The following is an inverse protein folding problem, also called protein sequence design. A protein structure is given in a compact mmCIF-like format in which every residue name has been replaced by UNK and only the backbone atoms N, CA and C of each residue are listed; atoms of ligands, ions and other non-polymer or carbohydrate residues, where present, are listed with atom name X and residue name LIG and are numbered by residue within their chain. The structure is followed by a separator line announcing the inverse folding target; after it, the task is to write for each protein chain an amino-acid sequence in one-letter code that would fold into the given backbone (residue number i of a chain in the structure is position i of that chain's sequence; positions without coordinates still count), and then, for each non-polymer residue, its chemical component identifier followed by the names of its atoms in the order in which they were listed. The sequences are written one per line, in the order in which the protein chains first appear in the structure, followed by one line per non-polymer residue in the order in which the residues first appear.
data_IF_108935456183
#
_entry.id   IF_108935456183
#
_cell.length_a   1.000
_cell.length_b   1.000
_cell.length_c   1.000
_cell.angle_alpha   90.00
_cell.angle_beta   90.00
_cell.angle_gamma   90.00
#
_symmetry.space_group_name_H-M   'P 1'
#
loop_
_entity.id
_entity.type
_entity.pdbx_description
1 polymer ?
#
# COMPACT_ATOMS: atom_id res chain seq x y z
N UNK A 1 -7.18 -10.21 29.84
CA UNK A 1 -5.95 -11.02 29.49
C UNK A 1 -5.62 -10.52 28.00
N UNK A 2 -4.72 -9.58 28.42
CA UNK A 2 -3.47 -8.67 27.78
C UNK A 2 -2.52 -9.63 26.78
N UNK A 3 -2.98 -10.24 25.77
CA UNK A 3 -1.83 -10.74 25.40
C UNK A 3 -0.46 -9.51 24.94
N UNK A 4 0.60 -9.54 25.18
CA UNK A 4 1.87 -8.71 24.89
C UNK A 4 2.34 -9.45 24.18
N UNK A 5 2.09 -8.53 22.72
CA UNK A 5 2.19 -8.60 21.50
C UNK A 5 4.19 -8.76 21.91
N UNK A 6 4.47 -9.53 20.44
CA UNK A 6 6.07 -9.23 20.91
C UNK A 6 7.34 -8.17 20.42
N UNK A 7 8.05 -8.14 20.88
CA UNK A 7 9.22 -7.14 20.82
C UNK A 7 9.22 -6.75 19.36
N UNK A 8 8.91 -5.69 18.56
CA UNK A 8 8.83 -4.99 17.59
C UNK A 8 10.24 -4.42 17.35
N UNK A 9 11.38 -4.30 18.74
CA UNK A 9 12.20 -3.58 18.98
C UNK A 9 13.81 -4.11 18.24
N UNK A 10 13.57 -5.49 17.88
CA UNK A 10 14.93 -5.77 16.60
C UNK A 10 14.71 -6.24 15.29
N UNK A 11 13.76 -5.79 14.76
CA UNK A 11 14.16 -5.97 13.32
C UNK A 11 14.39 -4.51 12.79
N UNK A 12 16.18 -4.34 11.90
CA UNK A 12 16.59 -3.58 11.73
C UNK A 12 15.96 -2.75 10.36
N UNK A 13 16.00 -1.80 10.84
CA UNK A 13 15.23 -0.83 9.35
C UNK A 13 15.17 -1.03 8.16
N UNK A 14 14.31 -0.84 7.38
CA UNK A 14 14.18 -1.42 6.09
C UNK A 14 15.48 -0.55 5.41
N UNK A 15 15.61 0.81 5.53
CA UNK A 15 16.27 1.58 5.20
C UNK A 15 18.06 1.08 5.53
N UNK A 16 18.42 0.82 6.50
CA UNK A 16 19.44 0.09 6.77
C UNK A 16 19.87 -0.97 6.30
N UNK A 17 18.79 -2.16 5.86
CA UNK A 17 18.92 -3.07 5.33
C UNK A 17 18.81 -3.04 3.88
N UNK A 18 18.35 -1.98 2.93
CA UNK A 18 18.96 -1.46 1.95
C UNK A 18 19.79 -1.03 1.43
N UNK A 19 20.51 -0.26 2.60
CA UNK A 19 21.99 0.01 2.37
C UNK A 19 22.92 -0.54 2.38
N UNK A 20 22.95 -1.60 3.61
CA UNK A 20 23.97 -2.70 4.03
C UNK A 20 24.09 -3.36 3.13
N UNK A 21 22.68 -4.31 2.08
CA UNK A 21 22.74 -5.14 1.74
C UNK A 21 23.60 -4.60 -0.10
N UNK A 22 22.97 -3.06 -0.31
CA UNK A 22 23.74 -2.48 -1.57
C UNK A 22 25.08 -2.05 -1.58
N UNK A 23 25.36 -1.82 0.09
CA UNK A 23 26.93 -1.67 0.18
C UNK A 23 27.93 -2.95 0.14
N UNK A 24 27.34 -3.98 0.49
CA UNK A 24 28.20 -5.24 0.39
C UNK A 24 27.91 -5.57 -0.83
N UNK A 25 26.67 -5.54 -2.00
CA UNK A 25 27.43 -6.32 -3.15
C UNK A 25 27.85 -5.28 -3.96
N UNK A 26 28.17 -3.88 -3.54
CA UNK A 26 28.87 -3.16 -4.36
C UNK A 26 30.36 -3.41 -3.87
N UNK A 27 30.52 -3.62 -2.57
CA UNK A 27 31.81 -4.35 -2.20
C UNK A 27 32.50 -5.51 -2.86
N UNK A 28 31.67 -6.64 -2.87
CA UNK A 28 31.80 -7.65 -3.66
C UNK A 28 32.38 -7.55 -4.80
N UNK A 29 31.02 -6.99 -5.50
CA UNK A 29 31.74 -6.39 -7.03
C UNK A 29 32.99 -5.80 -7.24
N UNK A 30 33.50 -4.95 -6.48
CA UNK A 30 34.56 -3.88 -6.70
C UNK A 30 36.15 -4.70 -6.08
N UNK A 31 36.02 -5.56 -5.23
CA UNK A 31 36.99 -6.33 -4.90
C UNK A 31 36.78 -7.88 -5.84
N UNK A 32 35.90 -8.32 -6.07
CA UNK A 32 36.28 -9.22 -7.20
C UNK A 32 36.84 -8.71 -8.88
N UNK A 33 36.36 -7.06 -9.32
CA UNK A 33 36.78 -6.35 -10.28
C UNK A 33 38.57 -6.03 -9.88
N UNK A 34 38.53 -5.74 -8.78
CA UNK A 34 40.09 -5.75 -8.85
C UNK A 34 40.79 -6.15 -8.48
N UNK A 35 40.56 -7.85 -7.70
CA UNK A 35 41.30 -9.33 -8.00
C UNK A 35 41.51 -9.45 -9.24
N UNK A 36 40.42 -9.53 -10.33
CA UNK A 36 40.77 -9.94 -11.49
C UNK A 36 41.73 -8.77 -12.22
N UNK A 37 41.26 -7.40 -11.83
CA UNK A 37 42.62 -6.56 -12.46
C UNK A 37 43.92 -6.34 -11.69
N UNK A 38 44.31 -6.87 -10.48
CA UNK A 38 45.20 -6.95 -10.14
C UNK A 38 46.06 -8.34 -11.24
N UNK A 39 45.01 -9.71 -10.68
CA UNK A 39 45.80 -10.80 -11.42
C UNK A 39 46.18 -10.59 -12.88
N UNK A 40 45.73 -9.83 -13.81
CA UNK A 40 45.87 -9.76 -15.09
C UNK A 40 47.09 -8.44 -15.44
N UNK A 41 47.01 -7.67 -14.72
CA UNK A 41 48.38 -6.23 -14.59
C UNK A 41 49.43 -7.21 -14.00
N UNK A 42 49.41 -8.02 -13.13
CA UNK A 42 50.55 -8.76 -12.68
C UNK A 42 51.51 -9.34 -13.71
N UNK A 43 50.56 -10.45 -14.25
CA UNK A 43 50.80 -11.09 -15.01
C UNK A 43 51.88 -10.30 -16.32
N UNK A 44 50.48 -9.74 -16.96
CA UNK A 44 50.67 -9.22 -18.55
C UNK A 44 51.75 -7.81 -17.74
N UNK A 45 52.62 -7.57 -17.03
CA UNK A 45 53.71 -6.94 -16.76
C UNK A 45 54.86 -7.82 -17.09
N UNK A 46 55.09 -8.66 -16.11
CA UNK A 46 55.95 -9.83 -16.49
C UNK A 46 56.12 -10.01 -17.98
N UNK A 47 55.56 -10.72 -18.52
CA UNK A 47 55.47 -11.00 -19.98
C UNK A 47 55.68 -10.14 -20.99
N UNK A 48 55.36 -8.89 -20.76
CA UNK A 48 55.53 -7.38 -21.60
C UNK A 48 57.57 -7.62 -21.55
N UNK A 49 57.73 -7.07 -20.85
CA UNK A 49 59.51 -6.97 -20.09
C UNK A 49 60.09 -8.56 -20.93
N UNK A 50 59.22 -9.63 -20.47
CA UNK A 50 60.33 -10.49 -21.12
C UNK A 50 60.33 -10.74 -23.05
N UNK A 51 59.07 -10.44 -23.10
CA UNK A 51 58.75 -10.12 -24.92
C UNK A 51 59.33 -8.90 -25.59
N UNK A 52 60.06 -7.85 -24.94
CA UNK A 52 61.00 -6.68 -24.54
C UNK A 52 62.21 -7.46 -24.98
N UNK A 53 62.88 -7.51 -24.02
CA UNK A 53 64.13 -8.30 -23.77
C UNK A 53 64.08 -9.23 -24.79
N UNK A 54 63.50 -10.48 -25.48
CA UNK A 54 63.52 -11.24 -26.21
C UNK A 54 63.90 -10.98 -27.52
N UNK A 55 63.23 -9.47 -27.85
CA UNK A 55 62.74 -8.98 -28.77
C UNK A 55 64.63 -8.24 -28.91
N UNK A 56 64.87 -7.38 -28.33
CA UNK A 56 65.96 -6.56 -28.23
C UNK A 56 67.33 -7.89 -28.36
N UNK A 57 67.34 -8.68 -27.61
CA UNK A 57 68.57 -10.40 -27.07
C UNK A 57 67.93 -10.74 -28.66
N UNK A 58 67.07 -10.75 -29.97
CA UNK A 58 67.26 -11.10 -30.77
C UNK A 58 67.87 -10.28 -32.09
N UNK A 59 67.19 -9.44 -32.30
CA UNK A 59 68.34 -8.69 -32.69
C UNK A 59 69.60 -8.41 -32.77
N UNK A 60 69.84 -7.87 -31.79
CA UNK A 60 71.64 -8.38 -31.08
C UNK A 60 72.06 -9.56 -31.44
N UNK A 61 71.50 -10.54 -31.26
CA UNK A 61 72.08 -11.56 -31.68
C UNK A 61 72.39 -12.11 -33.49
N UNK A 62 72.08 -11.68 -33.96
CA UNK A 62 71.80 -11.46 -35.84
C UNK A 62 72.74 -10.63 -36.04
N UNK A 63 73.28 -9.46 -35.26
CA UNK A 63 74.43 -7.88 -35.73
C UNK A 63 75.65 -8.35 -35.13
N UNK A 64 76.28 -9.33 -35.28
CA UNK A 64 77.85 -9.64 -34.25
C UNK A 64 78.80 -8.82 -34.03
N UNK A 65 78.60 -7.21 -35.57
CA UNK A 65 79.68 -6.18 -35.38
C UNK A 65 78.80 -5.12 -34.51
N UNK A 66 77.73 -4.81 -33.86
CA UNK A 66 76.60 -4.32 -33.26
C UNK A 66 77.20 -4.84 -31.70
N UNK A 67 76.81 -5.78 -31.65
CA UNK A 67 76.98 -7.02 -30.39
C UNK A 67 78.25 -6.26 -29.24
N UNK A 68 79.72 -6.11 -30.22
CA UNK A 68 80.75 -6.39 -30.16
C UNK A 68 81.38 -4.65 -29.85
N UNK A 69 80.66 -3.85 -30.51
CA UNK A 69 80.76 -2.08 -30.21
C UNK A 69 79.74 -1.66 -29.02
N UNK A 70 78.20 -2.10 -28.84
CA UNK A 70 77.98 -2.31 -27.64
C UNK A 70 78.22 -2.52 -26.44
N UNK A 71 79.29 -3.84 -26.66
CA UNK A 71 79.96 -4.61 -25.75
C UNK A 71 81.20 -3.62 -25.05
N UNK A 72 81.97 -2.95 -25.81
CA UNK A 72 82.61 -2.15 -25.77
C UNK A 72 82.23 -0.95 -25.34
N UNK A 73 80.82 -0.26 -25.32
CA UNK A 73 80.19 1.01 -24.22
C UNK A 73 79.91 0.57 -23.65
N UNK A 74 79.38 -0.46 -23.27
CA UNK A 74 78.36 -0.83 -22.45
C UNK A 74 79.53 -0.86 -20.86
N UNK A 75 80.59 -1.49 -20.58
CA UNK A 75 81.74 -1.53 -19.59
C UNK A 75 81.63 0.17 -19.30
N UNK A 76 81.33 1.21 -20.22
CA UNK A 76 81.59 2.69 -19.81
C UNK A 76 80.38 3.27 -19.16
N UNK A 77 79.23 2.47 -19.55
CA UNK A 77 77.72 3.89 -19.07
C UNK A 77 76.79 2.87 -18.65
N UNK A 78 76.67 1.61 -18.19
CA UNK A 78 75.71 0.67 -17.99
C UNK A 78 75.66 1.29 -16.44
N UNK A 79 74.40 1.93 -15.34
CA UNK A 79 74.31 2.04 -14.35
C UNK A 79 73.61 0.50 -14.08
N UNK A 80 73.51 0.54 -12.09
CA UNK A 80 72.50 -0.41 -11.58
C UNK A 80 71.32 -0.91 -11.93
N UNK A 81 70.86 -0.32 -12.60
CA UNK A 81 69.47 -0.14 -13.07
C UNK A 81 68.83 -0.53 -14.12
N UNK A 82 70.14 -0.16 -15.46
CA UNK A 82 69.54 -0.48 -16.41
C UNK A 82 69.94 -1.91 -17.32
N UNK A 83 69.43 -1.87 -18.69
CA UNK A 83 69.46 -3.21 -18.88
C UNK A 83 70.69 -3.57 -19.60
N UNK A 84 71.34 -4.81 -18.53
CA UNK A 84 73.17 -5.48 -18.81
C UNK A 84 73.45 -6.20 -19.57
N UNK A 85 74.21 -6.60 -20.02
CA UNK A 85 74.42 -7.13 -21.53
C UNK A 85 75.50 -8.28 -21.40
N UNK A 86 75.57 -9.42 -21.50
CA UNK A 86 76.62 -10.67 -21.44
C UNK A 86 76.53 -10.81 -22.88
N UNK A 87 78.04 -11.47 -23.47
CA UNK A 87 78.13 -12.46 -24.50
C UNK A 87 78.73 -13.82 -24.43
N UNK A 88 78.29 -14.50 -24.95
CA UNK A 88 78.40 -15.71 -24.68
C UNK A 88 79.18 -16.15 -25.92
N UNK A 89 80.59 -16.52 -26.42
CA UNK A 89 81.42 -17.00 -27.15
C UNK A 89 81.46 -18.38 -27.36
N UNK A 90 81.48 -18.48 -29.09
CA UNK A 90 81.74 -20.29 -29.49
C UNK A 90 82.32 -21.66 -28.51
N UNK A 91 83.90 -20.64 -28.09
CA UNK A 91 84.52 -21.12 -27.17
C UNK A 91 83.72 -21.69 -25.51
N UNK A 92 82.84 -20.98 -25.06
CA UNK A 92 81.81 -20.67 -24.16
C UNK A 92 82.68 -19.63 -23.33
N UNK A 93 83.23 -18.70 -23.44
CA UNK A 93 83.68 -17.99 -22.78
C UNK A 93 82.56 -17.03 -22.64
N UNK A 94 82.27 -16.44 -21.34
CA UNK A 94 81.20 -15.40 -21.18
C UNK A 94 82.04 -14.05 -20.62
N UNK A 95 81.58 -12.60 -21.28
CA UNK A 95 82.05 -11.47 -21.26
C UNK A 95 80.84 -10.26 -21.18
N UNK A 96 80.94 -9.50 -20.38
CA UNK A 96 80.06 -8.74 -20.44
C UNK A 96 79.64 -8.22 -18.71
N UNK A 97 78.89 -7.26 -18.23
CA UNK A 97 78.21 -6.88 -17.42
C UNK A 97 77.49 -7.91 -16.40
N UNK A 98 76.93 -8.89 -17.17
CA UNK A 98 75.65 -9.75 -16.93
C UNK A 98 76.66 -10.46 -17.02
N UNK A 99 77.96 -11.13 -17.00
CA UNK A 99 78.25 -12.60 -16.85
C UNK A 99 77.82 -13.17 -15.47
N UNK A 100 78.07 -12.28 -14.58
CA UNK A 100 77.56 -13.46 -13.36
C UNK A 100 76.10 -13.59 -12.82
N UNK A 101 75.35 -13.61 -13.62
CA UNK A 101 74.16 -13.91 -13.81
C UNK A 101 73.98 -14.72 -14.76
N UNK A 102 74.65 -15.63 -15.84
CA UNK A 102 74.90 -16.21 -16.54
C UNK A 102 75.34 -18.04 -15.66
N UNK A 103 74.23 -18.29 -15.71
CA UNK A 103 74.49 -19.64 -14.35
C UNK A 103 74.95 -20.92 -15.66
N UNK A 104 75.47 -21.92 -15.50
CA UNK A 104 75.90 -23.31 -16.23
C UNK A 104 74.76 -23.50 -17.05
N UNK A 105 73.68 -23.92 -16.77
CA UNK A 105 72.62 -24.47 -17.02
C UNK A 105 71.82 -23.18 -18.56
N UNK A 106 71.60 -22.07 -18.84
CA UNK A 106 71.46 -21.42 -19.19
C UNK A 106 72.95 -21.25 -19.80
N UNK A 107 74.44 -21.13 -20.13
CA UNK A 107 75.11 -21.25 -20.84
C UNK A 107 74.92 -22.44 -21.83
N UNK A 108 74.79 -23.91 -20.96
CA UNK A 108 74.99 -25.05 -21.84
C UNK A 108 73.83 -24.72 -22.69
N UNK A 109 72.55 -24.29 -22.61
CA UNK A 109 71.17 -24.29 -23.23
C UNK A 109 71.45 -23.43 -24.93
N UNK A 110 71.86 -22.04 -24.40
CA UNK A 110 72.47 -21.46 -25.16
C UNK A 110 73.63 -21.53 -26.25
N UNK A 111 74.82 -22.30 -26.17
CA UNK A 111 75.36 -22.81 -26.59
C UNK A 111 75.12 -23.82 -27.75
N UNK A 112 73.59 -24.83 -27.19
CA UNK A 112 72.82 -25.75 -27.86
C UNK A 112 71.99 -25.16 -28.35
N UNK A 113 72.19 -23.62 -28.89
CA UNK A 113 71.06 -23.37 -29.90
C UNK A 113 69.91 -23.07 -28.98
N UNK A 114 69.41 -23.02 -27.93
CA UNK A 114 67.88 -22.82 -27.09
C UNK A 114 68.22 -21.31 -26.83
N UNK A 115 66.93 -20.85 -27.16
CA UNK A 115 66.94 -19.71 -26.25
C UNK A 115 66.58 -19.84 -24.83
N UNK A 116 66.79 -18.58 -23.83
CA UNK A 116 66.86 -19.00 -22.50
C UNK A 116 66.30 -17.19 -21.97
N UNK A 117 64.86 -18.05 -21.17
CA UNK A 117 64.60 -17.04 -20.02
C UNK A 117 64.26 -17.24 -18.93
N UNK A 118 65.05 -17.08 -18.11
CA UNK A 118 64.90 -17.40 -16.63
C UNK A 118 65.30 -16.03 -15.50
N UNK A 119 65.31 -16.21 -14.54
CA UNK A 119 65.40 -15.20 -13.63
C UNK A 119 67.22 -15.82 -13.09
N UNK A 120 67.74 -14.58 -12.83
CA UNK A 120 69.17 -15.01 -12.14
C UNK A 120 69.25 -13.90 -11.41
N UNK A 121 70.55 -14.03 -10.43
CA UNK A 121 70.74 -13.41 -9.26
C UNK A 121 72.52 -12.17 -10.37
N UNK A 122 72.21 -11.17 -9.78
CA UNK A 122 73.45 -10.35 -9.91
C UNK A 122 73.55 -9.21 -9.30
N UNK A 123 74.40 -8.78 -9.00
CA UNK A 123 74.91 -8.40 -7.42
C UNK A 123 74.01 -8.82 -6.49
N UNK A 124 73.82 -9.45 -5.90
CA UNK A 124 72.67 -10.03 -5.05
C UNK A 124 71.27 -9.57 -5.33
N UNK A 125 71.00 -8.81 -6.25
CA UNK A 125 69.59 -8.77 -6.82
C UNK A 125 68.88 -9.62 -7.81
N UNK A 126 67.73 -10.09 -7.87
CA UNK A 126 67.32 -10.65 -8.77
C UNK A 126 67.11 -9.92 -10.38
N UNK A 127 67.17 -10.95 -11.05
CA UNK A 127 67.51 -10.12 -12.08
C UNK A 127 66.69 -11.00 -13.33
N UNK A 128 66.12 -10.69 -14.67
CA UNK A 128 64.94 -11.19 -15.32
C UNK A 128 66.53 -11.31 -16.35
N UNK A 129 66.66 -12.25 -16.73
CA UNK A 129 67.83 -12.75 -18.06
C UNK A 129 67.26 -13.60 -18.93
N UNK A 130 67.36 -13.16 -20.41
CA UNK A 130 67.26 -13.34 -21.71
C UNK A 130 67.98 -13.57 -22.63
N UNK A 131 68.64 -15.16 -22.71
CA UNK A 131 69.49 -15.19 -23.54
C UNK A 131 68.74 -15.78 -25.32
N UNK A 132 69.29 -15.30 -25.97
CA UNK A 132 68.94 -15.89 -27.61
C UNK A 132 70.62 -16.10 -27.76
N UNK A 133 70.47 -17.39 -28.98
CA UNK A 133 71.61 -17.96 -29.68
C UNK A 133 71.69 -17.17 -31.18
N UNK A 134 73.02 -16.91 -31.25
CA UNK A 134 73.94 -15.76 -32.33
C UNK A 134 73.71 -16.97 -33.41
N UNK A 135 73.83 -16.28 -34.64
CA UNK A 135 74.36 -17.22 -35.95
C UNK A 135 75.61 -17.64 -36.44
N UNK A 136 76.56 -17.34 -35.42
CA UNK A 136 78.17 -17.68 -35.73
C UNK A 136 77.65 -18.76 -33.95
N UNK A 137 77.54 -19.26 -33.65
CA UNK A 137 77.58 -20.26 -32.68
C UNK A 137 77.94 -19.57 -31.28
N UNK A 138 77.88 -18.18 -31.53
CA UNK A 138 77.70 -17.44 -29.71
C UNK A 138 75.72 -17.32 -29.48
N UNK A 139 76.22 -16.70 -28.12
CA UNK A 139 75.07 -15.94 -27.33
C UNK A 139 74.75 -14.34 -27.31
N UNK A 140 73.84 -13.87 -27.27
CA UNK A 140 73.80 -12.83 -26.20
C UNK A 140 72.46 -12.78 -25.25
N UNK A 141 72.86 -12.69 -24.06
CA UNK A 141 72.65 -12.49 -22.76
C UNK A 141 71.95 -10.79 -22.46
N UNK A 142 70.53 -10.70 -22.20
CA UNK A 142 70.35 -9.90 -21.34
C UNK A 142 69.89 -9.60 -20.33
N UNK A 143 70.08 -9.11 -19.26
CA UNK A 143 69.47 -8.86 -17.58
C UNK A 143 68.87 -7.49 -17.68
N UNK A 144 67.82 -8.04 -17.15
CA UNK A 144 67.18 -6.61 -16.18
C UNK A 144 66.83 -6.57 -14.71
N UNK A 145 66.94 -5.71 -13.91
CA UNK A 145 66.71 -5.54 -12.74
C UNK A 145 65.40 -5.85 -12.42
N UNK A 146 64.62 -6.82 -11.08
CA UNK A 146 63.03 -7.12 -11.22
C UNK A 146 62.79 -5.96 -10.14
N UNK A 147 63.67 -5.28 -9.74
CA UNK A 147 63.26 -3.44 -9.18
C UNK A 147 61.98 -2.63 -10.56
N UNK A 148 62.27 -3.06 -11.63
CA UNK A 148 61.86 -2.10 -12.66
C UNK A 148 60.60 -2.41 -12.76
N UNK A 149 60.24 -3.85 -12.44
CA UNK A 149 59.14 -4.81 -12.88
C UNK A 149 57.81 -4.10 -11.56
N UNK A 150 58.98 -4.10 -10.25
CA UNK A 150 57.68 -3.72 -9.11
C UNK A 150 57.44 -2.20 -9.37
N UNK A 151 58.15 -0.95 -9.32
CA UNK A 151 58.04 0.08 -9.53
C UNK A 151 56.55 0.51 -10.55
N UNK A 152 56.33 -0.18 -11.71
CA UNK A 152 55.28 -0.40 -12.53
C UNK A 152 54.46 -0.76 -11.98
N UNK A 153 54.41 -2.09 -10.73
CA UNK A 153 53.34 -2.35 -9.68
C UNK A 153 52.65 -1.25 -8.90
N UNK A 154 53.43 -0.47 -8.45
CA UNK A 154 53.00 0.50 -7.49
C UNK A 154 51.90 1.55 -8.44
N UNK A 155 52.41 2.10 -9.40
CA UNK A 155 51.62 3.24 -10.59
C UNK A 155 50.21 2.14 -10.66
N UNK A 156 50.34 1.06 -10.58
CA UNK A 156 48.91 -0.10 -11.12
C UNK A 156 48.17 -0.23 -10.07
N UNK A 157 48.99 0.01 -8.67
CA UNK A 157 48.15 -0.53 -7.47
C UNK A 157 47.40 1.09 -7.04
N UNK A 158 47.77 2.06 -7.71
CA UNK A 158 47.05 3.67 -7.70
C UNK A 158 46.29 3.58 -7.96
N UNK A 159 46.10 2.84 -9.77
CA UNK A 159 45.36 3.16 -11.05
C UNK A 159 43.95 2.27 -10.41
N UNK A 160 44.09 1.37 -9.69
CA UNK A 160 42.90 0.49 -9.34
C UNK A 160 42.54 0.56 -8.32
N UNK A 161 43.41 0.70 -7.32
CA UNK A 161 42.82 1.48 -5.71
C UNK A 161 41.67 2.76 -5.79
N UNK A 162 42.33 3.84 -6.76
CA UNK A 162 41.57 5.15 -6.63
C UNK A 162 39.54 5.11 -7.15
N UNK A 163 39.61 4.23 -8.45
CA UNK A 163 38.29 4.14 -9.00
C UNK A 163 37.48 2.99 -7.94
N UNK A 164 38.41 1.77 -7.34
CA UNK A 164 37.34 1.57 -6.35
C UNK A 164 37.29 1.56 -5.22
N UNK A 165 37.89 2.60 -4.87
CA UNK A 165 37.24 3.70 -3.58
C UNK A 165 35.90 4.55 -3.96
N UNK A 166 36.48 5.09 -4.97
CA UNK A 166 35.04 6.01 -5.63
C UNK A 166 34.04 5.33 -6.14
N UNK A 167 34.13 4.47 -6.38
CA UNK A 167 32.67 3.59 -6.63
C UNK A 167 32.45 2.52 -5.48
N UNK A 168 32.97 2.71 -4.19
CA UNK A 168 32.11 2.29 -3.24
C UNK A 168 31.58 3.16 -2.59
N UNK A 169 32.67 4.55 -2.61
CA UNK A 169 31.51 5.78 -1.93
C UNK A 169 30.34 5.78 -3.12
N UNK A 170 30.46 5.83 -4.05
CA UNK A 170 29.27 5.93 -5.58
C UNK A 170 27.85 5.08 -5.18
N UNK A 171 28.59 4.07 -4.91
CA UNK A 171 27.07 3.46 -4.14
C UNK A 171 26.68 3.04 -3.00
N UNK A 172 27.62 3.82 -1.97
CA UNK A 172 26.87 3.56 -0.35
C UNK A 172 26.23 4.95 -0.79
N UNK A 173 26.08 5.73 -1.50
CA UNK A 173 25.66 7.58 -1.71
C UNK A 173 24.66 7.02 -2.38
N UNK A 174 24.28 6.08 -3.61
CA UNK A 174 23.20 5.82 -4.13
C UNK A 174 22.32 5.02 -3.38
N UNK A 175 22.96 4.09 -2.48
CA UNK A 175 21.96 2.88 -2.04
C UNK A 175 21.80 4.11 -0.50
N UNK A 176 21.80 5.10 -0.50
CA UNK A 176 21.53 5.77 1.02
C UNK A 176 20.48 6.94 0.63
N UNK A 177 20.83 7.34 -0.72
CA UNK A 177 19.59 8.30 -1.74
C UNK A 177 18.46 7.42 -1.88
N UNK A 178 18.84 6.52 -2.41
CA UNK A 178 17.48 5.43 -2.78
C UNK A 178 16.81 4.93 -1.16
N UNK A 179 17.62 4.24 -0.30
CA UNK A 179 17.14 4.17 1.56
C UNK A 179 15.93 5.25 1.52
N UNK A 180 16.41 6.98 1.92
CA UNK A 180 15.70 8.05 1.89
C UNK A 180 14.23 8.10 0.68
N UNK A 181 14.56 8.12 -0.24
CA UNK A 181 13.31 7.80 -1.17
C UNK A 181 12.14 6.99 -1.22
N UNK A 182 12.37 5.71 -0.79
CA UNK A 182 11.83 4.96 -0.79
C UNK A 182 11.54 4.34 0.85
N UNK A 183 12.34 4.15 1.35
CA UNK A 183 12.13 3.74 3.08
C UNK A 183 11.36 4.83 3.78
N UNK A 184 12.19 5.65 3.69
CA UNK A 184 11.19 6.75 4.74
C UNK A 184 10.32 7.12 4.14
N UNK A 185 9.39 7.57 3.20
CA UNK A 185 7.91 7.59 3.34
C UNK A 185 7.16 6.21 3.63
N UNK A 186 7.67 4.75 3.11
CA UNK A 186 7.04 3.77 3.83
C UNK A 186 6.99 3.66 5.21
N UNK A 187 8.18 3.80 6.33
CA UNK A 187 7.97 4.13 7.47
C UNK A 187 7.72 4.84 8.12
N UNK A 188 6.77 6.33 7.48
CA UNK A 188 6.09 6.97 7.95
C UNK A 188 4.76 6.36 7.49
N UNK A 189 4.36 6.38 6.32
CA UNK A 189 3.06 5.78 6.47
C UNK A 189 2.63 4.39 6.92
N UNK A 190 3.41 3.42 7.53
CA UNK A 190 3.06 2.53 8.64
C UNK A 190 3.33 3.12 9.74
N UNK A 191 3.69 4.30 10.14
CA UNK A 191 3.66 5.18 11.44
C UNK A 191 2.47 5.35 11.59
N UNK A 192 2.08 6.24 10.37
CA UNK A 192 0.61 6.70 10.76
C UNK A 192 -0.35 5.74 10.50
N UNK A 193 -0.13 4.86 10.00
CA UNK A 193 -1.31 3.60 9.85
C UNK A 193 -1.48 3.11 11.39
N UNK A 194 -0.62 3.02 12.14
CA UNK A 194 -0.31 2.66 13.12
C UNK A 194 -1.12 3.47 14.27
N UNK A 195 -0.75 4.89 14.43
CA UNK A 195 -2.16 6.01 14.86
C UNK A 195 -3.45 6.38 14.42
N UNK A 196 -3.81 5.92 13.47
CA UNK A 196 -5.11 5.33 12.91
C UNK A 196 -5.93 4.11 13.79
N UNK A 197 -4.64 3.61 13.80
CA UNK A 197 -5.31 2.07 14.64
C UNK A 197 -5.49 2.51 15.77
N UNK A 198 -4.77 3.11 16.59
CA UNK A 198 -5.21 3.86 17.71
C UNK A 198 -5.90 5.13 18.14
N UNK A 199 -6.91 4.70 16.99
CA UNK A 199 -7.27 6.05 17.17
C UNK A 199 -7.44 7.59 16.77
N UNK A 200 -6.21 8.07 16.49
CA UNK A 200 -6.07 9.26 16.02
C UNK A 200 -6.34 9.30 14.51
N UNK A 201 -7.29 10.62 14.38
CA UNK A 201 -7.86 11.24 12.90
C UNK A 201 -7.37 12.71 12.52
N UNK A 202 -6.75 12.48 11.34
CA UNK A 202 -7.04 13.99 10.87
C UNK A 202 -5.03 14.03 10.37
N UNK A 203 -4.33 13.22 10.95
CA UNK A 203 -3.11 13.13 10.59
C UNK A 203 -2.42 12.86 9.28
N UNK A 204 -2.33 13.61 8.39
CA UNK A 204 -1.83 13.37 6.62
C UNK A 204 -1.17 12.96 6.50
N UNK A 205 -1.12 11.92 5.63
CA UNK A 205 0.27 11.16 5.29
C UNK A 205 0.67 11.94 4.21
N UNK A 206 2.32 12.31 4.20
CA UNK A 206 2.53 12.95 3.07
C UNK A 206 2.61 12.00 2.03
N UNK A 207 2.50 12.78 0.36
CA UNK A 207 2.23 11.71 -0.74
C UNK A 207 3.61 12.73 -1.26
N UNK A 208 4.79 11.79 -1.21
CA UNK A 208 5.91 12.34 -1.55
C UNK A 208 6.99 10.86 -1.60
N UNK A 209 7.48 10.60 -2.36
CA UNK A 209 8.59 9.46 -3.39
C UNK A 209 7.92 9.04 -4.50
N UNK A 210 8.29 7.69 -4.93
CA UNK A 210 7.96 6.91 -6.02
C UNK A 210 6.28 6.43 -5.99
N UNK A 211 5.77 6.52 -6.49
CA UNK A 211 4.60 6.72 -7.55
C UNK A 211 3.74 5.89 -6.26
N UNK A 212 4.32 4.35 -6.09
CA UNK A 212 3.36 3.13 -5.55
C UNK A 212 3.96 3.83 -4.02
N UNK A 213 4.60 4.63 -3.44
CA UNK A 213 4.43 5.10 -1.70
C UNK A 213 3.21 6.24 -1.97
N UNK A 214 3.22 6.48 -2.84
CA UNK A 214 2.23 7.96 -3.03
C UNK A 214 0.99 7.62 -2.99
N UNK A 215 0.95 6.89 -3.84
CA UNK A 215 -0.72 5.75 -4.02
C UNK A 215 -1.02 5.14 -3.00
N UNK A 216 -0.22 4.63 -1.82
CA UNK A 216 -0.32 4.05 -0.13
C UNK A 216 -0.92 5.05 0.47
N UNK A 217 0.37 6.34 0.42
CA UNK A 217 -0.31 7.81 1.31
C UNK A 217 -1.55 8.41 0.82
N UNK A 218 -2.33 8.46 -0.69
CA UNK A 218 -3.37 8.72 -0.87
C UNK A 218 -4.59 7.55 -0.19
N UNK A 219 -4.39 6.54 -0.35
CA UNK A 219 -5.47 5.50 -0.01
C UNK A 219 -5.46 5.44 1.72
N UNK A 220 -4.29 5.46 2.19
CA UNK A 220 -4.65 5.93 3.41
C UNK A 220 -5.40 7.38 4.47
N UNK A 221 -4.92 8.43 3.39
CA UNK A 221 -5.87 9.92 3.67
C UNK A 221 -7.01 9.24 3.13
N UNK A 222 -7.73 8.71 2.54
CA UNK A 222 -9.03 8.45 2.11
C UNK A 222 -9.77 7.65 2.80
N UNK A 223 -9.08 6.68 3.62
CA UNK A 223 -9.33 6.00 4.48
C UNK A 223 -9.44 6.76 5.88
N UNK A 224 -8.78 7.21 6.43
CA UNK A 224 -8.89 8.35 7.16
C UNK A 224 -10.32 8.87 7.69
N UNK A 225 -10.14 9.77 6.08
CA UNK A 225 -11.37 10.43 6.47
C UNK A 225 -12.81 9.52 6.21
N UNK A 226 -12.81 8.25 5.40
CA UNK A 226 -13.89 7.78 5.98
C UNK A 226 -14.12 6.96 7.09
N UNK A 227 -12.84 6.84 7.59
CA UNK A 227 -13.31 6.04 9.15
C UNK A 227 -13.80 7.36 10.33
N UNK A 228 -12.98 8.69 9.91
CA UNK A 228 -13.74 10.03 11.06
C UNK A 228 -14.89 10.27 10.55
N UNK A 229 -15.70 10.45 9.21
CA UNK A 229 -17.06 10.44 8.96
C UNK A 229 -17.61 9.45 9.72
N UNK A 230 -17.33 8.30 9.49
CA UNK A 230 -17.98 7.20 10.05
C UNK A 230 -18.38 7.29 12.05
N UNK A 231 -16.65 7.36 12.57
CA UNK A 231 -17.59 7.98 13.91
C UNK A 231 -17.90 9.14 14.19
N UNK A 232 -17.64 9.89 13.46
CA UNK A 232 -18.54 11.53 13.83
C UNK A 232 -20.29 10.89 13.56
N UNK A 233 -20.75 10.42 12.42
CA UNK A 233 -22.14 9.68 12.16
C UNK A 233 -22.71 9.14 13.18
N UNK A 234 -21.53 8.46 13.80
CA UNK A 234 -21.99 7.47 14.92
C UNK A 234 -22.18 8.22 16.40
N UNK A 235 -21.03 9.38 16.71
CA UNK A 235 -21.26 10.39 17.64
C UNK A 235 -22.58 10.83 17.45
N UNK A 236 -22.74 11.44 16.58
CA UNK A 236 -24.28 12.26 15.93
C UNK A 236 -25.24 11.59 16.77
N UNK A 237 -25.41 10.52 16.16
CA UNK A 237 -26.26 9.27 16.34
C UNK A 237 -26.46 8.91 17.72
N UNK A 238 -25.70 8.74 18.75
CA UNK A 238 -25.68 8.63 20.28
C UNK A 238 -25.66 9.83 21.04
N UNK A 239 -26.25 10.91 20.03
CA UNK A 239 -26.16 12.08 20.81
C UNK A 239 -27.77 12.35 20.64
N UNK A 240 -28.01 12.16 19.47
CA UNK A 240 -29.50 12.48 18.73
C UNK A 240 -30.11 11.64 19.93
N UNK A 241 -29.90 10.07 19.89
CA UNK A 241 -30.69 9.06 20.90
C UNK A 241 -30.34 9.42 22.27
N UNK A 242 -29.50 10.28 22.77
CA UNK A 242 -29.87 10.36 24.26
C UNK A 242 -30.47 11.62 24.50
N UNK A 243 -30.96 12.58 23.64
CA UNK A 243 -32.09 13.81 23.14
C UNK A 243 -33.26 13.05 23.46
N UNK A 244 -33.54 12.48 22.39
CA UNK A 244 -34.75 11.74 21.89
C UNK A 244 -35.53 11.07 23.33
N UNK A 245 -34.21 10.59 24.14
CA UNK A 245 -34.88 10.07 25.38
C UNK A 245 -35.07 10.38 26.66
N UNK A 246 -34.51 11.59 26.37
CA UNK A 246 -34.26 12.60 28.18
C UNK A 246 -35.88 13.10 27.94
N UNK A 247 -35.80 14.06 26.84
CA UNK A 247 -37.37 14.84 26.62
C UNK A 247 -38.31 14.21 27.28
N UNK A 248 -38.77 13.14 26.51
CA UNK A 248 -40.02 11.96 27.49
C UNK A 248 -39.51 12.17 28.83
N UNK A 249 -38.71 11.35 29.17
CA UNK A 249 -38.16 11.03 30.61
C UNK A 249 -38.35 12.02 31.23
N UNK A 250 -37.86 13.24 31.05
CA UNK A 250 -38.10 14.54 31.96
C UNK A 250 -39.76 14.67 32.04
N UNK A 251 -40.98 14.37 31.27
CA UNK A 251 -42.07 14.88 30.99
C UNK A 251 -42.53 13.71 31.67
N UNK A 252 -42.05 12.72 31.84
CA UNK A 252 -42.76 11.58 33.23
C UNK A 252 -42.39 11.72 34.71
N UNK A 253 -41.48 12.30 34.32
CA UNK A 253 -40.28 12.57 35.75
C UNK A 253 -41.68 13.38 36.25
N UNK A 254 -41.41 14.82 35.51
CA UNK A 254 -42.41 15.81 35.94
C UNK A 254 -43.76 15.72 36.47
N UNK A 255 -44.15 14.90 35.21
CA UNK A 255 -45.84 14.66 35.77
C UNK A 255 -45.81 13.50 37.26
N UNK A 256 -45.15 12.79 37.22
CA UNK A 256 -45.12 11.82 38.63
C UNK A 256 -44.50 12.54 39.49
N UNK A 257 -43.77 13.83 39.33
CA UNK A 257 -43.64 14.16 41.04
C UNK A 257 -44.90 15.21 41.35
N UNK A 258 -45.20 15.92 40.06
CA UNK A 258 -45.90 16.67 40.56
C UNK A 258 -47.69 15.90 40.61
N UNK A 259 -48.39 14.82 40.46
CA UNK A 259 -48.94 14.08 41.14
C UNK A 259 -49.08 13.47 42.13
N UNK A 260 -47.27 12.78 42.68
CA UNK A 260 -47.23 13.06 44.36
C UNK A 260 -47.40 13.52 45.33
N UNK A 261 -46.43 14.94 44.72
CA UNK A 261 -47.15 16.62 45.13
C UNK A 261 -48.21 17.15 45.60
N UNK A 262 -49.01 16.09 45.11
CA UNK A 262 -50.81 16.82 45.18
C UNK A 262 -50.90 18.05 44.14
N UNK A 263 -50.19 18.31 43.54
CA UNK A 263 -49.84 19.48 42.69
C UNK A 263 -50.90 19.65 41.30
N UNK A 264 -51.82 18.56 41.46
CA UNK A 264 -52.69 18.03 39.84
C UNK A 264 -54.25 18.25 40.67
N UNK A 265 -54.86 19.21 40.46
CA UNK A 265 -56.44 18.93 40.49
C UNK A 265 -57.31 17.90 40.18
N UNK A 266 -57.63 17.04 41.05
CA UNK A 266 -58.30 16.38 40.97
C UNK A 266 -58.96 16.00 39.76
N UNK A 267 -59.86 16.85 39.20
CA UNK A 267 -60.54 16.78 37.36
C UNK A 267 -59.62 16.59 36.64
N UNK A 268 -58.28 16.55 36.79
CA UNK A 268 -57.02 16.43 35.86
C UNK A 268 -56.21 15.23 35.77
N UNK A 269 -56.45 14.61 36.78
CA UNK A 269 -55.83 13.00 37.31
C UNK A 269 -56.04 12.38 36.49
N UNK A 270 -56.90 11.59 35.73
CA UNK A 270 -57.17 11.30 34.34
C UNK A 270 -56.74 11.89 32.99
N UNK A 271 -56.75 13.05 32.66
CA UNK A 271 -55.55 13.71 31.23
C UNK A 271 -54.24 13.34 31.68
N UNK A 272 -53.56 14.15 32.85
CA UNK A 272 -52.15 13.64 33.19
C UNK A 272 -51.97 12.30 33.07
N UNK A 273 -52.64 11.23 33.55
CA UNK A 273 -52.82 9.92 33.37
C UNK A 273 -52.82 9.48 31.90
N UNK A 274 -53.52 10.24 31.17
CA UNK A 274 -53.03 9.81 29.40
C UNK A 274 -52.69 10.00 29.10
N UNK A 275 -51.70 11.63 29.36
CA UNK A 275 -50.26 11.93 28.86
C UNK A 275 -49.10 10.83 29.47
N UNK A 276 -48.93 10.54 30.31
CA UNK A 276 -48.20 9.79 31.37
C UNK A 276 -48.07 8.09 29.79
N UNK A 277 -49.32 7.91 29.81
CA UNK A 277 -49.70 6.70 29.21
C UNK A 277 -49.15 6.84 27.37
N UNK A 278 -49.49 8.20 27.00
CA UNK A 278 -49.21 8.08 25.59
C UNK A 278 -47.52 8.63 25.67
N UNK A 279 -46.88 9.21 26.94
CA UNK A 279 -45.53 9.31 26.42
C UNK A 279 -44.84 8.14 26.75
N UNK A 280 -45.11 7.22 27.56
CA UNK A 280 -44.60 5.84 27.74
C UNK A 280 -44.55 4.72 26.18
N UNK A 281 -45.75 5.15 25.64
CA UNK A 281 -45.68 4.47 24.75
C UNK A 281 -45.12 4.96 23.35
N UNK A 282 -44.40 6.14 22.97
CA UNK A 282 -43.82 6.75 22.34
C UNK A 282 -42.53 6.14 23.01
N UNK A 283 -42.35 6.46 24.00
CA UNK A 283 -40.63 5.46 24.44
C UNK A 283 -40.59 4.08 24.11
N UNK A 284 -41.49 2.96 24.50
CA UNK A 284 -41.52 2.01 23.90
C UNK A 284 -41.14 1.58 22.43
N UNK A 285 -42.10 2.31 21.72
CA UNK A 285 -41.58 2.24 20.55
C UNK A 285 -40.24 2.90 19.75
N UNK A 286 -39.67 3.65 20.31
CA UNK A 286 -38.70 4.59 20.27
C UNK A 286 -37.26 3.39 20.82
N UNK A 287 -37.49 2.32 22.20
CA UNK A 287 -36.37 1.41 22.13
C UNK A 287 -36.79 0.39 21.16
N UNK A 288 -38.17 -0.10 20.64
CA UNK A 288 -38.36 -1.01 19.44
C UNK A 288 -37.55 -0.47 18.57
N UNK A 289 -37.46 0.75 18.01
CA UNK A 289 -37.05 1.18 16.66
C UNK A 289 -35.62 1.04 16.55
N UNK A 290 -34.73 1.32 18.28
CA UNK A 290 -33.46 1.64 18.15
C UNK A 290 -33.15 0.07 17.94
N UNK A 291 -33.71 -1.11 19.14
CA UNK A 291 -33.14 -2.56 19.17
C UNK A 291 -33.02 -2.92 18.07
N UNK A 292 -34.35 -2.28 16.95
CA UNK A 292 -34.43 -3.01 15.26
C UNK A 292 -33.18 -2.12 14.63
N UNK A 293 -32.93 -1.10 14.43
CA UNK A 293 -31.52 -0.46 13.78
C UNK A 293 -30.25 -1.71 14.34
N UNK A 294 -30.11 -1.45 15.62
CA UNK A 294 -28.89 -2.53 16.13
C UNK A 294 -28.89 -4.09 15.52
N UNK A 295 -30.03 -4.82 15.21
CA UNK A 295 -30.04 -6.04 14.66
C UNK A 295 -29.99 -5.79 13.48
N UNK A 296 -30.41 -5.08 13.28
CA UNK A 296 -30.24 -5.13 11.34
C UNK A 296 -28.75 -4.38 10.78
N UNK A 297 -28.33 -3.73 12.38
CA UNK A 297 -26.43 -3.95 11.75
C UNK A 297 -25.63 -4.67 12.08
N UNK A 298 -26.11 -5.52 13.22
CA UNK A 298 -25.43 -7.12 13.22
C UNK A 298 -25.68 -7.80 11.97
N UNK A 299 -24.34 -8.71 11.65
CA UNK A 299 -24.07 -9.78 10.86
C UNK A 299 -24.96 -10.51 11.01
N UNK A 300 -26.04 -11.16 12.61
CA UNK A 300 -26.46 -12.06 12.65
C UNK A 300 -28.32 -12.31 11.94
N UNK A 301 -28.63 -10.74 11.52
CA UNK A 301 -30.18 -10.50 10.86
C UNK A 301 -30.24 -11.54 9.94
N UNK A 302 -30.90 -12.72 9.91
CA UNK A 302 -31.35 -13.99 9.01
C UNK A 302 -32.60 -13.36 8.24
N UNK A 303 -32.80 -13.56 6.95
CA UNK A 303 -33.53 -13.45 5.84
C UNK A 303 -34.58 -14.98 6.17
N UNK A 304 -36.04 -14.83 6.42
CA UNK A 304 -36.42 -16.34 5.38
C UNK A 304 -37.26 -16.08 4.17
N UNK A 305 -36.28 -16.11 3.34
CA UNK A 305 -36.40 -15.71 1.66
C UNK A 305 -36.95 -17.08 0.69
N UNK A 306 -38.59 -16.33 0.73
CA UNK A 306 -39.37 -17.77 0.14
C UNK A 306 -39.95 -16.84 -1.24
N UNK A 307 -40.48 -17.77 -2.16
CA UNK A 307 -41.37 -16.59 -3.21
C UNK A 307 -42.74 -15.86 -2.61
N UNK A 308 -43.02 -14.51 -2.44
CA UNK A 308 -43.92 -14.11 -1.77
C UNK A 308 -44.59 -13.13 -3.30
N UNK A 309 -46.29 -13.25 -3.05
CA UNK A 309 -46.65 -12.29 -3.76
C UNK A 309 -46.67 -10.87 -3.48
N UNK A 310 -46.28 -9.88 -3.60
CA UNK A 310 -46.13 -8.75 -3.19
C UNK A 310 -47.52 -7.82 -3.03
N UNK A 311 -48.19 -8.53 -4.17
CA UNK A 311 -49.61 -7.90 -3.94
C UNK A 311 -50.25 -8.69 -3.18
N UNK A 312 -50.65 -9.43 -2.76
CA UNK A 312 -51.08 -10.27 -1.02
C UNK A 312 -50.41 -9.47 0.15
N UNK A 313 -49.07 -9.14 0.08
CA UNK A 313 -49.11 -8.64 0.90
C UNK A 313 -49.40 -7.06 1.19
N UNK A 314 -49.32 -6.56 0.49
CA UNK A 314 -49.77 -5.19 0.29
C UNK A 314 -51.46 -4.73 0.65
N UNK A 315 -52.21 -5.95 0.33
CA UNK A 315 -53.65 -6.21 0.38
C UNK A 315 -53.83 -6.10 2.05
N UNK A 316 -52.79 -6.77 2.67
CA UNK A 316 -52.60 -7.56 4.10
C UNK A 316 -52.79 -6.12 4.50
N UNK A 317 -51.44 -5.10 4.25
CA UNK A 317 -51.03 -3.92 4.64
C UNK A 317 -52.33 -2.91 4.73
N UNK A 318 -52.74 -2.62 3.49
CA UNK A 318 -54.02 -1.71 3.66
C UNK A 318 -55.37 -2.37 3.97
N UNK A 319 -55.64 -3.69 4.19
CA UNK A 319 -56.71 -4.34 5.03
C UNK A 319 -56.57 -3.50 6.83
N UNK A 320 -55.24 -3.94 6.86
CA UNK A 320 -54.92 -3.33 8.23
C UNK A 320 -54.83 -2.20 8.81
N UNK A 321 -54.83 -0.72 7.78
CA UNK A 321 -54.10 0.13 8.21
C UNK A 321 -55.82 1.14 7.18
N UNK A 322 -56.54 0.16 6.89
CA UNK A 322 -58.15 0.77 6.72
C UNK A 322 -58.06 2.03 7.78
N UNK A 323 -58.43 1.01 8.97
CA UNK A 323 -59.34 1.32 10.28
C UNK A 323 -58.22 2.68 10.84
N UNK A 324 -56.89 2.34 11.06
CA UNK A 324 -56.32 3.91 11.32
C UNK A 324 -56.05 5.16 10.03
N UNK A 325 -56.17 5.15 9.08
CA UNK A 325 -56.64 5.75 7.79
C UNK A 325 -58.01 6.32 8.12
N UNK A 326 -58.84 5.85 8.61
CA UNK A 326 -60.47 6.48 8.74
C UNK A 326 -60.79 7.08 9.81
N UNK A 327 -59.74 7.14 10.94
CA UNK A 327 -59.65 7.68 11.94
C UNK A 327 -59.06 8.88 11.79
N UNK A 328 -58.24 9.21 10.94
CA UNK A 328 -57.46 10.58 10.53
C UNK A 328 -58.03 11.04 9.75
N UNK A 329 -59.58 10.58 9.18
CA UNK A 329 -60.04 11.65 7.91
C UNK A 329 -59.02 11.00 6.22
N UNK A 330 -58.06 10.27 6.21
CA UNK A 330 -57.36 9.69 5.40
C UNK A 330 -57.90 9.01 4.55
N UNK A 331 -57.66 9.11 3.23
CA UNK A 331 -58.33 7.77 2.02
C UNK A 331 -57.35 7.00 1.87
N UNK A 332 -57.16 5.77 2.16
CA UNK A 332 -56.28 5.00 1.72
C UNK A 332 -57.02 4.16 0.76
N UNK A 333 -55.58 3.89 -0.51
CA UNK A 333 -56.10 3.39 -1.80
C UNK A 333 -55.15 2.05 -2.36
N UNK A 334 -55.86 1.38 -2.84
CA UNK A 334 -54.56 -0.03 -3.27
C UNK A 334 -54.81 0.11 -4.28
N UNK A 335 -53.45 0.35 -4.99
CA UNK A 335 -53.03 -0.25 -6.92
C UNK A 335 -52.35 -1.49 -6.64
N UNK A 336 -53.05 -2.34 -7.71
CA UNK A 336 -52.36 -3.44 -7.88
C UNK A 336 -52.48 -4.00 -9.15
N UNK A 337 -51.87 -4.58 -9.89
CA UNK A 337 -52.15 -5.19 -11.13
C UNK A 337 -53.18 -6.34 -10.67
N UNK A 338 -53.97 -6.79 -12.11
CA UNK A 338 -54.26 -8.24 -11.62
C UNK A 338 -54.00 -9.17 -11.72
N UNK A 339 -52.70 -9.30 -12.08
CA UNK A 339 -51.75 -10.42 -11.84
C UNK A 339 -50.88 -10.44 -10.63
N UNK A 340 -50.57 -11.45 -10.24
CA UNK A 340 -49.64 -11.46 -8.91
C UNK A 340 -48.36 -11.34 -9.41
N UNK A 341 -47.81 -10.44 -8.10
CA UNK A 341 -46.05 -9.97 -8.41
C UNK A 341 -45.28 -10.43 -7.34
N UNK A 342 -44.89 -11.81 -8.09
CA UNK A 342 -44.11 -12.71 -7.10
C UNK A 342 -42.63 -12.73 -7.16
N UNK A 343 -41.61 -12.25 -6.03
CA UNK A 343 -40.34 -12.34 -6.06
C UNK A 343 -39.60 -12.65 -4.63
N UNK A 344 -38.95 -13.20 -4.81
CA UNK A 344 -38.09 -14.16 -3.80
C UNK A 344 -37.53 -13.23 -2.65
N UNK A 345 -38.15 -13.64 -1.51
CA UNK A 345 -38.05 -12.15 -0.35
C UNK A 345 -38.58 -12.38 0.61
N UNK A 346 -38.31 -12.18 1.83
CA UNK A 346 -39.03 -11.85 3.09
C UNK A 346 -40.18 -11.64 3.01
N UNK A 347 -41.61 -12.05 3.43
CA UNK A 347 -42.57 -11.67 3.27
C UNK A 347 -42.87 -10.62 4.55
N UNK A 348 -42.70 -11.17 5.44
CA UNK A 348 -42.88 -10.46 6.85
C UNK A 348 -41.66 -8.91 6.61
N UNK A 349 -40.50 -9.37 6.35
CA UNK A 349 -39.89 -8.23 6.40
C UNK A 349 -40.68 -7.01 5.52
N UNK A 350 -40.51 -7.28 4.20
CA UNK A 350 -41.61 -6.49 3.39
C UNK A 350 -42.57 -5.99 4.13
N UNK A 351 -43.56 -6.66 4.43
CA UNK A 351 -45.11 -6.01 5.74
C UNK A 351 -44.09 -4.71 6.54
N UNK A 352 -43.54 -5.25 7.83
CA UNK A 352 -43.02 -4.66 8.22
C UNK A 352 -41.83 -3.04 7.67
N UNK A 353 -41.77 -3.62 6.70
CA UNK A 353 -40.97 -1.86 5.51
C UNK A 353 -42.17 -1.18 5.38
N UNK A 354 -43.19 -2.11 4.87
CA UNK A 354 -44.78 -1.12 4.65
C UNK A 354 -45.19 -0.40 5.35
N UNK A 355 -45.31 -1.68 6.44
CA UNK A 355 -46.15 -0.60 7.76
C UNK A 355 -45.35 0.33 8.52
N UNK A 356 -44.03 0.65 8.17
CA UNK A 356 -43.40 1.91 9.12
C UNK A 356 -43.37 2.89 7.62
N UNK A 357 -43.32 2.75 6.58
CA UNK A 357 -43.48 3.88 5.49
C UNK A 357 -45.16 4.28 5.49
N UNK A 358 -46.07 3.46 6.15
CA UNK A 358 -47.38 3.53 5.99
C UNK A 358 -47.46 4.85 7.15
N UNK A 359 -46.86 4.53 8.66
CA UNK A 359 -46.90 5.01 9.57
C UNK A 359 -46.88 6.13 9.46
N UNK A 360 -45.15 6.38 8.82
CA UNK A 360 -44.72 8.02 8.70
C UNK A 360 -45.59 8.79 7.38
N UNK A 361 -46.20 7.87 6.72
CA UNK A 361 -46.96 8.81 5.52
C UNK A 361 -48.46 9.57 6.21
N UNK A 362 -48.99 8.59 6.74
CA UNK A 362 -50.31 8.97 7.55
C UNK A 362 -50.01 9.79 8.96
N UNK A 363 -48.66 10.28 9.10
CA UNK A 363 -48.54 11.33 10.47
C UNK A 363 -48.58 12.64 9.29
N UNK A 364 -47.93 12.19 8.36
CA UNK A 364 -47.92 13.88 7.47
C UNK A 364 -49.33 13.77 6.68
N UNK A 365 -49.92 13.20 6.61
CA UNK A 365 -51.28 13.44 5.46
C UNK A 365 -52.15 13.84 6.27
N UNK A 366 -52.81 15.14 5.76
CA UNK A 366 -53.63 15.77 6.29
C UNK A 366 -55.07 15.15 5.91
N UNK A 367 -56.46 15.52 6.83
CA UNK A 367 -57.44 15.19 6.41
C UNK A 367 -58.01 14.66 5.25
N UNK A 368 -58.82 14.49 4.59
CA UNK A 368 -59.24 14.18 3.13
C UNK A 368 -58.12 13.65 2.34
N UNK A 369 -56.65 14.22 2.69
CA UNK A 369 -55.93 13.51 1.08
C UNK A 369 -55.84 11.81 1.81
N UNK A 370 -55.30 11.69 -0.12
CA UNK A 370 -55.19 10.49 -0.17
C UNK A 370 -53.41 9.89 0.22
N UNK A 371 -53.77 8.34 0.63
CA UNK A 371 -52.27 7.91 1.07
C UNK A 371 -52.54 6.50 0.44
N UNK A 372 -51.73 6.44 -0.61
CA UNK A 372 -51.76 5.03 -1.39
C UNK A 372 -50.49 4.32 -1.44
N UNK A 373 -50.86 2.82 -1.77
CA UNK A 373 -49.74 1.76 -1.69
C UNK A 373 -50.20 1.04 -3.28
N UNK A 374 -49.11 0.79 -3.70
CA UNK A 374 -48.67 0.56 -4.94
C UNK A 374 -47.49 -0.64 -5.23
N UNK A 375 -47.78 -1.70 -6.43
CA UNK A 375 -46.90 -2.56 -6.62
C UNK A 375 -47.43 -2.76 -7.94
N UNK A 376 -45.86 -2.88 -8.31
CA UNK A 376 -45.46 -3.13 -9.83
C UNK A 376 -44.72 -4.13 -10.09
N UNK A 377 -44.96 -4.78 -11.29
CA UNK A 377 -43.43 -5.77 -11.92
C UNK A 377 -42.38 -4.67 -12.22
N UNK A 378 -41.00 -4.82 -11.84
CA UNK A 378 -40.39 -3.69 -12.70
C UNK A 378 -39.72 -5.02 -14.08
N UNK A 379 -39.63 -3.65 -15.03
CA UNK A 379 -38.79 -4.13 -16.20
C UNK A 379 -37.29 -4.69 -15.68
N UNK A 380 -37.24 -6.28 -16.14
CA UNK A 380 -35.86 -7.44 -15.64
C UNK A 380 -36.87 -8.09 -14.56
N UNK A 381 -37.54 -8.53 -14.35
CA UNK A 381 -38.22 -9.26 -13.40
C UNK A 381 -38.19 -9.03 -11.80
N UNK A 382 -37.52 -8.06 -11.29
CA UNK A 382 -37.47 -7.67 -10.12
C UNK A 382 -39.84 -6.96 -9.70
N UNK A 383 -39.75 -6.30 -8.74
CA UNK A 383 -40.86 -5.45 -8.26
C UNK A 383 -40.48 -4.15 -7.95
N UNK A 384 -41.65 -3.06 -7.59
CA UNK A 384 -41.80 -1.86 -7.10
C UNK A 384 -42.44 -1.70 -5.96
N UNK A 385 -42.76 -1.50 -5.04
CA UNK A 385 -43.83 -1.25 -3.99
C UNK A 385 -43.70 0.13 -3.71
N UNK A 386 -44.23 1.10 -3.71
CA UNK A 386 -44.97 2.92 -3.40
C UNK A 386 -45.47 2.88 -2.29
N UNK A 387 -44.89 3.83 -1.60
CA UNK A 387 -46.37 4.27 -0.62
C UNK A 387 -46.36 5.87 -0.82
N UNK A 388 -47.29 6.58 -1.33
CA UNK A 388 -47.87 7.57 -1.85
C UNK A 388 -47.81 8.32 -0.64
N UNK A 389 -48.01 9.62 -0.14
CA UNK A 389 -48.58 10.48 0.60
C UNK A 389 -49.56 11.87 0.02
N UNK A 390 -50.30 12.26 0.30
CA UNK A 390 -51.06 13.88 0.50
C UNK A 390 -50.48 14.81 1.37
N UNK A 391 -49.55 15.08 1.57
CA UNK A 391 -48.85 15.87 2.60
C UNK A 391 -48.43 16.40 2.11
N UNK A 392 -47.27 17.42 2.77
CA UNK A 392 -46.60 18.85 2.57
C UNK A 392 -45.37 18.22 1.56
N UNK A 393 -45.27 17.02 1.35
CA UNK A 393 -43.77 16.42 0.60
C UNK A 393 -42.78 16.73 1.41
N UNK A 394 -41.20 16.43 0.53
CA UNK A 394 -39.89 17.25 0.79
C UNK A 394 -38.97 18.08 -0.26
N UNK A 395 -38.50 18.79 0.29
CA UNK A 395 -37.39 19.58 -0.24
C UNK A 395 -36.37 19.20 -0.76
N UNK A 396 -35.65 19.89 -1.83
CA UNK A 396 -34.50 19.04 -2.49
C UNK A 396 -33.79 18.48 -1.50
N UNK A 397 -33.24 19.14 -0.23
CA UNK A 397 -32.23 19.23 0.79
C UNK A 397 -33.02 17.89 1.77
N UNK A 398 -34.39 17.86 2.19
CA UNK A 398 -34.69 16.92 2.96
C UNK A 398 -35.08 15.55 1.95
N UNK A 399 -34.54 15.45 0.95
CA UNK A 399 -34.67 13.76 -0.15
C UNK A 399 -33.13 13.75 0.01
N UNK A 400 -32.03 14.85 0.51
CA UNK A 400 -30.86 14.18 0.49
C UNK A 400 -30.47 13.58 2.10
N UNK A 401 -31.01 13.55 2.67
CA UNK A 401 -31.08 13.55 4.09
C UNK A 401 -32.10 12.62 4.50
N UNK A 402 -33.18 12.39 4.12
CA UNK A 402 -34.32 11.56 4.21
C UNK A 402 -34.26 10.46 5.19
N UNK A 403 -32.87 9.93 4.51
CA UNK A 403 -32.77 8.54 5.27
C UNK A 403 -31.91 8.64 6.49
N UNK A 404 -30.70 9.82 6.61
CA UNK A 404 -30.02 9.81 7.69
C UNK A 404 -30.98 10.21 9.13
N UNK A 405 -30.32 9.05 10.66
CA UNK A 405 -31.05 9.31 11.54
C UNK A 405 -31.37 10.52 12.40
N UNK A 406 -32.53 10.81 12.44
CA UNK A 406 -32.72 11.97 13.37
C UNK A 406 -33.18 13.42 12.25
N UNK A 407 -32.34 13.19 10.95
CA UNK A 407 -31.81 14.48 10.47
C UNK A 407 -33.81 15.08 10.03
N UNK A 408 -34.47 14.32 9.72
CA UNK A 408 -35.91 15.08 9.07
C UNK A 408 -36.89 15.53 10.33
N UNK A 409 -36.08 14.90 11.67
CA UNK A 409 -37.06 14.73 13.05
C UNK A 409 -36.12 16.33 13.41
N UNK A 410 -35.33 16.43 13.65
CA UNK A 410 -34.70 17.31 14.19
C UNK A 410 -35.08 18.86 13.55
N UNK A 411 -35.40 18.58 12.30
CA UNK A 411 -35.54 19.82 11.06
C UNK A 411 -37.21 20.21 10.95
N UNK A 412 -38.03 19.44 11.69
CA UNK A 412 -39.26 19.48 11.42
C UNK A 412 -39.59 19.68 12.90
N UNK A 413 -39.34 19.49 14.24
CA UNK A 413 -39.25 18.70 15.52
C UNK A 413 -40.62 20.43 16.00
N UNK A 414 -40.50 21.07 15.49
CA UNK A 414 -41.50 22.49 16.02
C UNK A 414 -42.25 23.03 14.88
N UNK A 415 -42.82 22.47 13.93
CA UNK A 415 -43.56 22.39 12.58
C UNK A 415 -44.09 21.73 12.18
N UNK A 416 -44.09 20.42 12.45
CA UNK A 416 -44.68 19.27 12.01
C UNK A 416 -45.07 18.01 13.28
N UNK A 417 -45.82 16.77 13.35
CA UNK A 417 -45.98 15.74 14.15
C UNK A 417 -44.55 15.01 13.53
N UNK A 418 -43.89 14.84 14.11
CA UNK A 418 -42.87 14.02 13.80
C UNK A 418 -42.37 12.43 14.80
N UNK A 419 -41.81 11.52 14.35
CA UNK A 419 -42.19 10.39 15.00
C UNK A 419 -40.64 10.12 15.79
N UNK A 420 -40.28 8.81 15.97
CA UNK A 420 -38.89 8.96 16.58
C UNK A 420 -37.59 9.09 15.41
N UNK A 421 -37.86 9.36 14.38
CA UNK A 421 -36.87 9.85 13.63
C UNK A 421 -35.74 8.67 13.11
N UNK A 422 -36.15 7.93 13.63
CA UNK A 422 -35.34 6.35 12.92
C UNK A 422 -36.06 5.35 11.98
N UNK A 423 -36.99 5.53 11.52
CA UNK A 423 -38.34 4.72 10.87
C UNK A 423 -37.92 4.87 9.18
N UNK A 424 -36.64 6.02 8.66
CA UNK A 424 -36.68 5.56 7.26
C UNK A 424 -35.40 5.38 7.22
N UNK A 425 -34.50 5.64 8.03
CA UNK A 425 -32.91 4.80 8.36
C UNK A 425 -33.30 3.22 8.54
N UNK A 426 -34.25 3.07 9.87
CA UNK A 426 -34.68 1.18 9.39
C UNK A 426 -34.99 0.76 8.36
N UNK A 427 -36.17 1.65 7.35
CA UNK A 427 -36.60 1.28 6.18
C UNK A 427 -35.41 1.21 5.13
N UNK A 428 -34.48 2.14 4.89
CA UNK A 428 -33.25 2.03 4.10
C UNK A 428 -32.75 0.85 4.07
N UNK A 429 -32.09 0.81 5.69
CA UNK A 429 -31.67 -0.76 6.03
C UNK A 429 -31.84 -1.89 5.67
N UNK A 430 -33.28 -1.88 5.80
CA UNK A 430 -34.26 -3.41 5.65
C UNK A 430 -34.03 -3.47 4.12
N UNK A 431 -34.61 -2.74 3.40
CA UNK A 431 -34.38 -2.66 1.71
C UNK A 431 -32.88 -3.01 1.57
N UNK A 432 -32.23 -2.62 1.79
CA UNK A 432 -30.42 -2.97 1.40
C UNK A 432 -30.76 -4.30 2.27
N UNK A 433 -30.95 -5.04 3.53
CA UNK A 433 -30.85 -6.09 3.50
C UNK A 433 -31.79 -7.35 2.33
N UNK A 434 -32.85 -6.89 2.11
CA UNK A 434 -33.66 -7.77 1.44
C UNK A 434 -33.02 -7.68 0.12
N UNK A 435 -31.78 -7.10 -0.13
CA UNK A 435 -31.05 -6.71 -1.79
C UNK A 435 -31.96 -5.73 -2.55
N UNK A 436 -32.67 -4.76 -1.98
CA UNK A 436 -33.35 -3.86 -2.66
C UNK A 436 -32.67 -2.41 -3.13
N UNK A 437 -33.69 -1.62 -3.37
CA UNK A 437 -33.12 0.17 -3.20
C UNK A 437 -34.54 0.83 -2.35
N UNK A 438 -34.56 1.51 -1.72
CA UNK A 438 -35.38 2.80 -1.11
C UNK A 438 -34.93 3.87 -2.05
N UNK A 439 -35.65 4.41 -2.95
CA UNK A 439 -35.82 5.76 -2.79
C UNK A 439 -36.85 6.93 -2.27
N UNK A 440 -36.91 8.02 -2.68
CA UNK A 440 -37.96 8.90 -2.10
C UNK A 440 -37.29 10.22 -3.14
N UNK A 441 -38.70 10.52 -3.95
CA UNK A 441 -39.41 11.66 -4.32
C UNK A 441 -40.22 13.14 -3.58
N UNK A 442 -39.72 14.05 -3.88
CA UNK A 442 -40.13 15.11 -2.57
C UNK A 442 -41.65 15.57 -2.83
N UNK A 443 -41.98 15.35 -3.95
CA UNK A 443 -43.11 15.09 -4.78
C UNK A 443 -43.94 14.27 -5.77
N UNK A 444 -44.61 13.37 -5.21
CA UNK A 444 -45.39 12.18 -5.96
C UNK A 444 -46.42 12.90 -6.30
N UNK A 445 -47.02 12.22 -7.18
CA UNK A 445 -48.47 12.20 -7.74
C UNK A 445 -49.49 12.69 -6.89
N UNK A 446 -49.54 12.48 -5.73
CA UNK A 446 -50.98 12.80 -4.92
C UNK A 446 -50.18 14.23 -4.04
N UNK A 447 -49.18 14.37 -4.32
CA UNK A 447 -48.89 16.36 -4.10
C UNK A 447 -47.83 15.97 -2.92
N UNK A 448 -47.55 15.12 -1.97
CA UNK A 448 -46.55 14.71 -1.02
C UNK A 448 -45.61 13.61 -1.47
N UNK A 449 -44.79 13.13 -0.25
CA UNK A 449 -43.57 11.91 -0.77
C UNK A 449 -44.10 11.03 -1.46
N UNK A 450 -43.12 10.52 -2.51
CA UNK A 450 -43.25 9.19 -3.35
C UNK A 450 -42.16 8.25 -2.45
N UNK A 451 -42.08 7.22 -1.56
CA UNK A 451 -41.31 6.11 -1.13
C UNK A 451 -41.54 5.33 -2.33
N UNK A 452 -40.66 4.88 -2.92
CA UNK A 452 -40.71 3.65 -3.63
C UNK A 452 -39.33 2.81 -3.30
N UNK A 453 -39.64 1.10 -3.29
CA UNK A 453 -39.03 0.31 -2.93
C UNK A 453 -38.80 -0.77 -3.82
N UNK A 454 -37.36 -0.75 -4.56
CA UNK A 454 -37.30 -1.87 -5.24
C UNK A 454 -36.63 -3.06 -4.91
N UNK A 455 -37.46 -4.21 -5.24
CA UNK A 455 -36.74 -5.19 -5.03
C UNK A 455 -36.14 -6.24 -5.91
N UNK A 456 -35.21 -7.08 -6.36
CA UNK A 456 -34.52 -7.39 -7.07
C UNK A 456 -35.09 -8.85 -7.57
N UNK A 457 -35.20 -9.29 -8.87
CA UNK A 457 -35.67 -9.98 -9.55
C UNK A 457 -35.45 -11.92 -8.14
N UNK A 458 -36.20 -12.76 -8.82
CA UNK A 458 -35.75 -14.14 -8.59
C UNK A 458 -34.40 -14.20 -9.28
N UNK A 459 -33.67 -14.73 -8.58
CA UNK A 459 -32.79 -15.16 -9.38
C UNK A 459 -32.97 -16.35 -10.67
N UNK A 460 -32.73 -15.96 -11.30
CA UNK A 460 -32.80 -16.84 -12.39
C UNK A 460 -31.90 -18.30 -12.80
N UNK A 461 -32.22 -19.30 -11.90
CA UNK A 461 -31.61 -20.78 -12.90
C UNK A 461 -31.09 -20.47 -14.02
N UNK A 462 -29.70 -19.80 -13.99
CA UNK A 462 -28.71 -19.52 -14.71
C UNK A 462 -27.89 -20.96 -15.22
#
# INVERSE_FOLDING_TARGET
MTASLPDARRRGSLARNIVALTTVVAALAVALTGLIAWQTAAHGAEQRERDRLTRQATVLSRLPALSEALFRGAQVLGGPNEVQLAVVAPDGTVSGSATPAVDRASKAALLAGKPVSTTGILGGRDVLLVGQPGVRGGAVVLTEPYTVVTDNTNQIRRNVVAPLLAGMLGAALAGALLARRIARPLVTAAQIAHRLADGERGVPVPVDGPREAADIGRALNVLDGALARSENRQREFLLSVSHELRTPLTALQGYAEALADGLIEPERVSEVGGVLADETRRLDRFLGDLLDLARLEADEFRLDVAPADLGAVLAEAAAFWEGPCARHGVELRLERPDGAVVVDTDAFRVRQLVDGLVQNALRVTPEGAPLVLAVRGAAGGGAEVQVRDGGPGLTEDDVRVAFDPGALHERYRDSRPVGSGLGLAIARRLTGRLGGALGVEGHGPEGGACFTVALPPVPGDA
#
